data_IF_262001417968
#
_entry.id   IF_262001417968
#
_cell.length_a   1.000
_cell.length_b   1.000
_cell.length_c   1.000
_cell.angle_alpha   90.00
_cell.angle_beta   90.00
_cell.angle_gamma   90.00
#
_symmetry.space_group_name_H-M   'P 1'
#
loop_
_entity.id
_entity.type
_entity.pdbx_description
1 polymer ?
#
# COMPACT_ATOMS: atom_id res chain seq x y z
N UNK A 1 5.59 1.39 20.42
CA UNK A 1 4.82 2.81 20.10
C UNK A 1 4.07 3.35 19.07
N UNK A 2 2.92 3.50 19.10
CA UNK A 2 2.51 4.27 17.50
C UNK A 2 2.14 5.65 17.65
N UNK A 3 2.68 6.35 17.53
CA UNK A 3 2.67 7.80 17.73
C UNK A 3 1.97 8.80 16.40
N UNK A 4 1.10 9.10 16.74
CA UNK A 4 0.14 10.02 15.52
C UNK A 4 0.63 11.51 15.46
N UNK A 5 1.71 12.06 14.41
CA UNK A 5 2.14 12.86 13.80
C UNK A 5 1.17 13.67 13.31
N UNK A 6 0.07 13.47 12.23
CA UNK A 6 -0.80 13.89 11.73
C UNK A 6 -1.96 15.02 12.19
N UNK A 7 -2.11 14.59 13.48
CA UNK A 7 -2.68 15.79 13.68
C UNK A 7 -1.90 17.10 15.12
N UNK A 8 -0.40 16.92 14.27
CA UNK A 8 0.38 18.09 14.41
C UNK A 8 1.04 18.81 13.12
N UNK A 9 0.36 18.72 12.34
CA UNK A 9 0.27 18.67 10.62
C UNK A 9 1.47 18.15 9.86
N UNK A 10 1.98 17.21 10.28
CA UNK A 10 3.24 16.21 9.87
C UNK A 10 2.77 14.65 9.41
N UNK A 11 2.99 14.58 8.31
CA UNK A 11 2.93 13.14 7.79
C UNK A 11 4.34 12.30 8.00
N UNK A 12 3.74 10.89 8.31
CA UNK A 12 4.94 10.35 8.96
C UNK A 12 6.60 10.19 8.43
N UNK A 13 6.51 10.73 7.18
CA UNK A 13 7.87 11.03 6.57
C UNK A 13 8.72 11.69 7.03
N UNK A 14 8.00 13.37 6.66
CA UNK A 14 8.63 14.58 7.52
C UNK A 14 8.47 13.85 8.46
N UNK A 15 7.70 13.92 9.46
CA UNK A 15 8.36 13.68 11.05
C UNK A 15 9.28 12.45 11.15
N UNK A 16 9.40 11.50 10.31
CA UNK A 16 10.43 10.34 10.48
C UNK A 16 11.93 11.52 10.48
N UNK A 17 12.03 12.31 9.22
CA UNK A 17 13.21 13.19 9.09
C UNK A 17 13.32 14.47 10.29
N UNK A 18 12.25 14.75 10.82
CA UNK A 18 13.08 15.68 11.86
C UNK A 18 13.44 14.89 13.05
N UNK A 19 12.87 13.70 13.15
CA UNK A 19 13.59 13.04 14.32
C UNK A 19 15.12 12.03 13.80
N UNK A 20 15.10 11.82 12.66
CA UNK A 20 16.23 11.50 12.25
C UNK A 20 17.21 12.37 12.31
N UNK A 21 17.25 13.60 11.51
CA UNK A 21 18.25 14.41 11.20
C UNK A 21 18.66 15.66 12.59
N UNK A 22 17.35 16.16 12.97
CA UNK A 22 17.49 17.16 14.18
C UNK A 22 17.60 16.32 15.41
N UNK A 23 17.25 14.98 15.69
CA UNK A 23 17.28 14.61 16.92
C UNK A 23 18.19 13.12 17.17
N UNK A 24 18.84 12.83 15.99
CA UNK A 24 18.82 11.26 16.35
C UNK A 24 18.28 10.13 16.71
N UNK A 25 16.76 10.61 16.30
CA UNK A 25 16.17 9.14 16.42
C UNK A 25 15.18 8.84 15.43
N UNK A 26 15.79 7.07 15.30
CA UNK A 26 15.24 6.71 14.27
C UNK A 26 14.02 5.96 14.41
N UNK A 27 13.19 5.88 13.51
CA UNK A 27 12.20 5.26 13.55
C UNK A 27 11.58 4.01 12.78
N UNK A 28 10.88 3.21 13.29
CA UNK A 28 10.64 1.54 12.73
C UNK A 28 9.69 1.78 11.25
N UNK A 29 8.74 2.58 11.33
CA UNK A 29 7.87 2.18 10.34
C UNK A 29 7.43 3.63 10.22
N UNK A 30 6.45 4.39 9.13
CA UNK A 30 5.65 5.21 8.34
C UNK A 30 4.30 5.07 8.53
N UNK A 31 3.29 5.78 8.44
CA UNK A 31 2.47 6.03 7.95
C UNK A 31 2.23 7.61 7.21
N UNK A 32 0.82 7.53 6.29
CA UNK A 32 0.48 8.76 6.30
C UNK A 32 0.45 9.79 7.23
N UNK A 33 0.02 9.55 8.79
CA UNK A 33 0.13 10.18 9.74
C UNK A 33 0.55 9.84 10.94
N UNK A 34 0.98 8.66 10.70
CA UNK A 34 1.68 8.13 12.65
C UNK A 34 3.15 7.53 12.18
N UNK A 35 4.12 7.59 13.07
CA UNK A 35 5.32 6.78 13.18
C UNK A 35 5.06 5.64 14.00
N UNK A 36 5.49 4.84 13.87
CA UNK A 36 6.26 3.30 15.12
C UNK A 36 7.42 3.48 16.06
N UNK A 37 7.51 3.34 16.91
CA UNK A 37 8.53 3.64 17.54
C UNK A 37 8.62 2.46 18.33
N UNK A 38 9.63 1.21 17.85
CA UNK A 38 9.79 0.20 18.80
C UNK A 38 10.96 0.39 19.74
N UNK A 39 10.81 0.21 21.01
CA UNK A 39 11.95 -0.09 22.27
C UNK A 39 12.13 -1.58 22.18
N UNK A 40 13.23 -1.89 22.41
CA UNK A 40 13.99 -2.70 22.25
C UNK A 40 15.01 -3.21 23.72
N UNK A 41 15.59 -4.13 23.98
CA UNK A 41 16.57 -4.33 25.51
C UNK A 41 16.98 -3.78 25.67
N UNK A 42 18.00 -3.00 24.54
CA UNK A 42 18.98 -2.23 24.50
C UNK A 42 18.40 -0.52 24.78
N UNK A 43 17.17 -0.36 24.87
CA UNK A 43 16.90 1.07 25.13
C UNK A 43 16.66 1.32 26.93
N UNK A 44 17.22 2.69 26.89
CA UNK A 44 17.25 2.93 28.65
C UNK A 44 16.58 3.91 29.20
N UNK A 45 16.29 4.21 30.42
CA UNK A 45 14.99 4.85 30.50
C UNK A 45 15.63 6.38 30.10
N UNK A 46 16.89 6.58 29.96
CA UNK A 46 17.40 7.95 29.18
C UNK A 46 16.98 8.01 27.39
N UNK A 47 17.07 6.89 27.55
CA UNK A 47 16.12 7.37 25.84
C UNK A 47 14.83 7.41 25.60
N UNK A 48 14.29 7.07 26.34
CA UNK A 48 12.89 6.66 26.78
C UNK A 48 12.57 8.66 27.63
N UNK A 49 13.31 9.08 28.48
CA UNK A 49 13.64 10.34 28.74
C UNK A 49 13.82 10.94 27.57
N UNK A 50 14.88 10.94 26.58
CA UNK A 50 15.42 11.86 25.14
C UNK A 50 13.98 11.91 24.50
N UNK A 51 12.98 11.06 24.23
CA UNK A 51 12.30 10.73 23.09
C UNK A 51 11.05 12.15 23.84
N UNK A 52 10.56 11.45 25.26
CA UNK A 52 9.74 12.92 25.41
C UNK A 52 9.56 13.76 26.04
N UNK A 53 11.04 14.27 26.03
CA UNK A 53 11.39 15.69 25.72
C UNK A 53 11.70 16.23 24.48
N UNK A 54 12.28 15.50 23.07
CA UNK A 54 12.31 16.17 21.71
C UNK A 54 10.70 16.28 21.35
N UNK A 55 9.67 15.10 21.49
CA UNK A 55 8.30 15.87 21.72
C UNK A 55 8.06 16.48 22.07
N UNK A 56 8.27 17.01 23.36
CA UNK A 56 7.47 18.55 23.94
C UNK A 56 8.12 19.67 23.51
N UNK A 57 9.25 19.30 22.97
CA UNK A 57 10.14 20.93 22.28
C UNK A 57 9.19 20.79 20.94
N UNK A 58 8.98 19.87 20.10
CA UNK A 58 8.28 19.81 18.93
C UNK A 58 6.58 20.18 19.03
N UNK A 59 6.20 19.48 19.81
CA UNK A 59 4.95 20.01 20.43
C UNK A 59 4.74 21.80 20.54
N UNK A 60 5.08 22.19 21.49
CA UNK A 60 5.71 23.53 21.90
C UNK A 60 5.94 24.34 20.65
N UNK A 61 6.89 24.05 19.46
CA UNK A 61 7.10 24.63 18.71
C UNK A 61 5.95 24.44 17.88
N UNK A 62 5.07 23.61 17.39
CA UNK A 62 3.70 23.93 16.61
C UNK A 62 3.01 25.00 17.65
N UNK A 63 2.90 24.91 18.98
CA UNK A 63 2.13 26.07 19.69
C UNK A 63 2.44 27.41 19.19
N UNK A 64 3.37 27.44 19.17
CA UNK A 64 4.50 28.54 19.37
C UNK A 64 4.60 29.53 17.62
N UNK A 65 4.37 28.87 16.79
CA UNK A 65 3.84 28.87 15.32
C UNK A 65 2.39 29.18 15.10
N UNK A 66 1.29 28.38 15.73
CA UNK A 66 0.07 28.72 15.69
C UNK A 66 -0.10 29.83 16.28
N UNK A 67 0.27 30.38 17.41
CA UNK A 67 0.16 31.67 18.04
C UNK A 67 0.59 32.25 17.48
N UNK A 68 1.67 32.75 16.63
CA UNK A 68 2.33 33.72 16.28
C UNK A 68 1.84 34.03 14.67
N UNK A 69 1.27 33.23 14.13
CA UNK A 69 0.80 33.16 12.42
C UNK A 69 -0.30 33.74 12.18
N UNK A 70 -1.15 34.17 13.11
CA UNK A 70 -2.26 34.57 13.15
C UNK A 70 -3.29 33.79 12.08
N UNK A 71 -4.92 34.25 11.54
CA UNK A 71 -5.85 33.15 11.51
C UNK A 71 -5.74 32.80 10.33
N UNK A 72 -4.59 33.04 9.17
CA UNK A 72 -4.62 32.65 8.11
C UNK A 72 -3.51 31.25 8.23
N UNK A 73 -2.35 31.44 9.39
CA UNK A 73 -1.39 30.01 9.92
C UNK A 73 -2.30 29.04 9.88
N UNK A 74 -3.43 29.60 11.15
CA UNK A 74 -4.02 28.63 11.52
C UNK A 74 -4.86 27.74 10.27
N UNK A 75 -5.47 28.59 9.63
CA UNK A 75 -6.30 28.07 8.46
C UNK A 75 -5.35 27.18 7.58
N UNK A 76 -4.54 27.35 7.53
CA UNK A 76 -3.67 26.48 6.73
C UNK A 76 -3.04 25.23 7.60
N UNK A 77 -2.69 25.35 8.81
CA UNK A 77 -2.73 23.94 9.64
C UNK A 77 -3.63 23.31 9.96
N UNK A 78 -4.97 23.58 10.10
CA UNK A 78 -5.83 23.04 10.13
C UNK A 78 -6.69 22.20 8.65
N UNK A 79 -6.18 22.83 7.33
CA UNK A 79 -6.77 22.35 6.29
C UNK A 79 -5.27 21.13 5.90
N UNK A 80 -4.31 21.31 6.55
CA UNK A 80 -3.41 20.41 6.83
C UNK A 80 -3.47 19.20 7.49
N UNK A 81 -4.08 19.09 8.52
CA UNK A 81 -4.71 18.44 9.44
C UNK A 81 -5.52 17.67 9.17
N UNK A 82 -6.71 18.49 8.50
CA UNK A 82 -7.95 17.74 7.67
C UNK A 82 -7.19 16.87 6.47
N UNK A 83 -6.73 16.98 5.38
CA UNK A 83 -5.66 16.33 4.75
C UNK A 83 -4.97 14.86 5.09
N UNK A 84 -4.55 14.88 6.37
CA UNK A 84 -3.80 13.81 6.59
C UNK A 84 -4.58 12.99 7.61
N UNK A 85 -5.30 13.08 8.09
CA UNK A 85 -6.33 13.13 9.18
C UNK A 85 -8.33 12.50 8.76
N UNK A 86 -8.69 13.03 8.00
CA UNK A 86 -9.96 13.03 7.35
C UNK A 86 -10.32 13.15 5.68
N UNK A 87 -9.40 13.09 5.17
CA UNK A 87 -8.99 13.12 3.42
C UNK A 87 -8.33 12.05 2.98
N UNK A 88 -8.38 11.00 3.65
CA UNK A 88 -7.53 10.14 2.94
C UNK A 88 -7.81 9.22 2.28
N UNK A 89 -7.34 8.48 1.44
CA UNK A 89 -7.81 7.35 0.31
C UNK A 89 -8.53 6.43 1.52
N UNK A 90 -9.60 5.72 0.64
CA UNK A 90 -9.90 4.30 1.07
C UNK A 90 -9.05 3.18 0.81
N UNK A 91 -8.53 2.10 1.61
CA UNK A 91 -8.16 1.44 0.97
C UNK A 91 -8.46 0.41 0.54
N UNK A 92 -7.92 -0.05 -1.11
CA UNK A 92 -8.94 -1.46 -1.92
C UNK A 92 -9.03 -2.80 -0.82
N UNK A 93 -9.62 -3.41 -0.94
CA UNK A 93 -9.99 -4.54 -0.73
C UNK A 93 -9.30 -5.58 -1.91
N UNK A 94 -9.06 -6.77 -1.05
CA UNK A 94 -8.49 -8.05 -1.90
C UNK A 94 -10.13 -8.31 -2.80
N UNK A 95 -9.95 -8.51 -4.16
CA UNK A 95 -10.89 -8.65 -5.38
C UNK A 95 -10.97 -10.37 -5.06
N UNK A 96 -10.29 -11.37 -6.20
CA UNK A 96 -10.60 -12.18 -6.56
C UNK A 96 -9.30 -12.64 -7.26
N UNK A 97 -8.43 -14.22 -7.18
CA UNK A 97 -7.75 -14.49 -8.42
C UNK A 97 -8.91 -14.50 -9.75
N UNK A 98 -7.70 -14.19 -10.88
CA UNK A 98 -8.62 -14.42 -12.02
C UNK A 98 -8.76 -16.06 -12.41
N UNK A 99 -9.89 -16.72 -13.22
CA UNK A 99 -10.05 -18.18 -12.70
C UNK A 99 -8.80 -18.92 -13.37
N UNK A 100 -8.27 -18.37 -14.33
CA UNK A 100 -7.01 -19.30 -14.52
C UNK A 100 -5.82 -19.44 -13.44
N UNK A 101 -6.06 -19.07 -12.21
CA UNK A 101 -5.53 -19.02 -11.31
C UNK A 101 -6.05 -19.73 -9.87
N UNK A 102 -7.01 -20.24 -10.03
CA UNK A 102 -8.12 -20.76 -8.93
C UNK A 102 -8.31 -21.70 -8.98
N UNK A 103 -7.58 -23.07 -9.22
CA UNK A 103 -7.61 -24.34 -8.89
C UNK A 103 -8.51 -25.00 -9.08
N UNK A 104 -8.33 -26.20 -7.74
CA UNK A 104 -9.94 -26.41 -6.91
C UNK A 104 -10.57 -26.03 -5.77
N UNK A 105 -10.01 -24.53 -6.04
CA UNK A 105 -10.29 -23.45 -4.75
C UNK A 105 -11.82 -23.31 -4.53
N UNK A 106 -12.33 -23.99 -5.84
CA UNK A 106 -14.20 -23.84 -6.01
C UNK A 106 -14.47 -22.43 -5.76
N UNK A 107 -15.95 -22.83 -5.94
CA UNK A 107 -16.89 -21.38 -5.41
C UNK A 107 -17.01 -20.86 -4.31
N UNK A 108 -16.41 -21.62 -3.16
CA UNK A 108 -16.55 -21.64 -1.69
C UNK A 108 -15.32 -20.59 -0.75
N UNK A 109 -13.91 -20.33 -1.72
CA UNK A 109 -12.60 -19.83 -1.21
C UNK A 109 -12.07 -19.04 -2.21
N UNK A 110 -11.54 -17.52 -1.77
CA UNK A 110 -10.97 -16.75 -2.50
C UNK A 110 -9.27 -17.22 -2.70
N UNK A 111 -9.14 -18.19 -2.60
CA UNK A 111 -7.96 -18.62 -2.62
C UNK A 111 -7.37 -19.12 -4.02
N UNK A 112 -6.02 -19.11 -4.41
CA UNK A 112 -5.69 -19.05 -5.99
C UNK A 112 -3.92 -19.16 -5.81
N UNK A 113 -3.62 -19.66 -6.87
CA UNK A 113 -2.35 -19.88 -7.27
C UNK A 113 -1.50 -19.12 -7.60
N UNK A 114 -1.21 -17.92 -6.73
CA UNK A 114 0.00 -17.17 -6.73
C UNK A 114 1.29 -16.67 -7.11
N UNK A 115 1.48 -18.03 -6.76
CA UNK A 115 2.98 -18.94 -7.45
C UNK A 115 3.05 -18.75 -9.13
N UNK A 116 1.96 -18.99 -9.83
CA UNK A 116 1.44 -19.67 -11.14
C UNK A 116 1.21 -18.17 -11.42
N UNK A 117 0.32 -17.25 -10.57
CA UNK A 117 0.41 -15.57 -11.37
C UNK A 117 1.89 -15.08 -11.71
N UNK A 118 2.73 -15.48 -10.65
CA UNK A 118 3.63 -14.28 -10.53
C UNK A 118 4.64 -15.13 -11.52
N UNK A 119 4.93 -16.38 -11.48
CA UNK A 119 5.61 -16.53 -13.02
C UNK A 119 5.29 -15.84 -14.42
N UNK A 120 3.99 -15.60 -14.42
CA UNK A 120 3.01 -15.04 -15.55
C UNK A 120 3.77 -14.26 -16.08
N UNK A 121 4.53 -13.57 -15.00
CA UNK A 121 4.99 -12.39 -15.34
C UNK A 121 6.21 -12.13 -15.61
N UNK A 122 6.98 -13.35 -15.92
CA UNK A 122 8.24 -13.67 -16.40
C UNK A 122 8.21 -13.85 -18.18
N UNK A 123 6.85 -14.14 -18.66
CA UNK A 123 6.58 -14.26 -20.35
C UNK A 123 6.02 -12.39 -20.70
N UNK A 124 7.27 -11.84 -20.89
CA UNK A 124 7.35 -10.57 -21.83
C UNK A 124 6.26 -10.55 -22.55
N UNK A 125 5.95 -11.00 -23.60
CA UNK A 125 5.41 -11.73 -24.71
C UNK A 125 3.33 -11.75 -24.06
N UNK A 126 3.74 -12.61 -23.05
CA UNK A 126 2.20 -12.50 -22.43
C UNK A 126 2.27 -11.60 -21.01
N UNK A 127 2.55 -9.97 -21.32
CA UNK A 127 2.30 -9.28 -20.56
C UNK A 127 1.93 -7.98 -21.16
N UNK A 128 1.49 -7.32 -20.54
CA UNK A 128 1.09 -5.38 -21.26
C UNK A 128 1.30 -4.91 -20.19
N UNK A 129 1.66 -3.48 -20.74
CA UNK A 129 1.78 -2.08 -19.46
C UNK A 129 0.67 -1.12 -19.89
N UNK A 130 -0.09 -0.72 -18.91
CA UNK A 130 -0.99 0.45 -19.40
C UNK A 130 -0.68 1.24 -18.37
N UNK A 131 -0.67 2.38 -18.80
CA UNK A 131 -0.19 3.91 -17.88
C UNK A 131 -1.45 4.06 -16.90
N UNK A 132 -1.69 4.73 -15.85
CA UNK A 132 -2.43 4.73 -14.67
C UNK A 132 -3.79 5.09 -15.16
N UNK A 133 -3.25 6.59 -15.46
CA UNK A 133 -3.87 7.36 -16.27
C UNK A 133 -4.87 7.04 -17.70
N UNK A 134 -4.31 6.11 -18.18
CA UNK A 134 -5.27 5.78 -19.61
C UNK A 134 -6.70 5.38 -19.55
N UNK A 135 -7.12 6.01 -20.60
CA UNK A 135 -8.89 5.67 -20.98
C UNK A 135 -8.97 4.29 -20.77
N UNK A 136 -7.75 3.69 -21.31
CA UNK A 136 -7.97 2.06 -21.20
C UNK A 136 -8.23 1.32 -20.16
N UNK A 137 -7.53 1.89 -19.28
CA UNK A 137 -7.67 1.20 -17.80
C UNK A 137 -9.41 1.58 -17.34
N UNK A 138 -10.26 2.66 -17.32
CA UNK A 138 -11.33 2.91 -17.23
C UNK A 138 -12.10 1.94 -18.40
N UNK A 139 -12.50 2.50 -19.05
CA UNK A 139 -12.55 1.27 -20.52
C UNK A 139 -13.02 -0.30 -20.00
N UNK A 140 -11.69 -0.87 -19.67
CA UNK A 140 -11.56 -2.36 -19.21
C UNK A 140 -12.61 -2.48 -17.98
N UNK A 141 -12.37 -1.89 -17.22
CA UNK A 141 -12.97 -1.97 -15.61
C UNK A 141 -14.36 -1.92 -16.21
N UNK A 142 -14.91 -1.40 -17.46
CA UNK A 142 -16.79 -1.09 -17.53
C UNK A 142 -16.71 -2.59 -18.14
N UNK A 143 -16.14 -2.47 -19.45
CA UNK A 143 -16.23 -3.69 -20.90
C UNK A 143 -15.81 -4.53 -20.71
N UNK A 144 -14.65 -5.10 -19.72
CA UNK A 144 -13.57 -6.30 -19.58
C UNK A 144 -12.65 -5.78 -21.17
N UNK A 145 -10.94 -6.55 -21.30
CA UNK A 145 -11.54 -7.86 -20.47
C UNK A 145 -10.37 -7.48 -19.37
N UNK A 146 -10.67 -7.99 -18.14
CA UNK A 146 -10.27 -8.14 -17.09
C UNK A 146 -8.61 -7.15 -17.02
N UNK A 147 -8.92 -6.43 -15.99
CA UNK A 147 -7.44 -6.16 -15.71
C UNK A 147 -6.57 -7.04 -14.73
N UNK A 148 -5.82 -8.17 -14.73
CA UNK A 148 -5.40 -9.13 -14.12
C UNK A 148 -3.36 -8.84 -13.63
N UNK A 149 -3.14 -8.36 -12.48
CA UNK A 149 -1.76 -8.05 -12.09
C UNK A 149 -0.88 -9.07 -12.34
N UNK A 150 -0.05 -9.02 -12.99
CA UNK A 150 0.87 -9.38 -13.19
C UNK A 150 2.34 -9.91 -11.75
N UNK A 151 2.45 -8.52 -11.40
CA UNK A 151 3.55 -8.07 -10.04
C UNK A 151 2.44 -7.81 -8.79
N UNK A 152 3.30 -7.83 -8.02
CA UNK A 152 2.81 -7.34 -6.59
C UNK A 152 2.82 -6.09 -6.62
N UNK A 153 2.09 -4.90 -6.08
CA UNK A 153 2.67 -3.47 -6.37
C UNK A 153 1.94 -3.14 -4.75
N UNK A 154 3.53 -2.24 -4.21
CA UNK A 154 3.62 -2.30 -2.61
C UNK A 154 3.71 -0.57 -2.45
N UNK A 155 3.09 0.24 -1.90
CA UNK A 155 3.59 1.42 -1.74
C UNK A 155 3.81 1.59 -0.57
N UNK A 156 5.14 2.15 -0.57
CA UNK A 156 5.92 2.66 1.20
C UNK A 156 5.39 4.04 1.37
N UNK A 157 4.87 4.70 2.34
CA UNK A 157 4.24 3.62 3.33
C UNK A 157 2.21 3.08 2.81
N UNK A 158 1.70 2.39 3.19
CA UNK A 158 1.98 1.74 4.43
C UNK A 158 2.47 0.17 4.22
N UNK A 159 3.24 0.12 2.85
CA UNK A 159 4.13 -0.94 2.88
C UNK A 159 3.97 -2.31 3.07
N UNK A 160 2.09 -2.77 2.84
CA UNK A 160 1.69 -3.50 1.85
C UNK A 160 1.45 -3.94 0.52
N UNK A 161 0.98 -5.24 0.01
CA UNK A 161 0.60 -5.37 -1.00
C UNK A 161 -1.13 -4.70 -1.14
N UNK A 162 -1.02 -3.92 -1.98
CA UNK A 162 -2.44 -3.49 -2.43
C UNK A 162 -3.02 -4.44 -3.94
N UNK A 163 -2.10 -5.05 -4.63
CA UNK A 163 -2.33 -5.90 -5.81
C UNK A 163 -1.16 -7.19 -5.83
N UNK A 164 -1.32 -8.50 -5.80
CA UNK A 164 -1.14 -9.34 -5.72
C UNK A 164 -0.47 -10.42 -7.27
N UNK A 165 -0.07 -10.79 -7.55
CA UNK A 165 0.13 -11.68 -8.78
C UNK A 165 -1.16 -12.40 -9.10
N UNK A 166 -2.11 -12.51 -9.93
CA UNK A 166 -3.06 -12.88 -10.43
C UNK A 166 -4.25 -12.68 -10.30
N UNK A 167 -3.91 -11.71 -9.42
CA UNK A 167 -5.15 -10.86 -9.21
C UNK A 167 -6.21 -10.15 -9.60
N UNK A 168 -7.68 -9.86 -9.96
CA UNK A 168 -8.37 -8.85 -10.50
C UNK A 168 -8.51 -7.54 -10.59
N UNK A 169 -7.99 -6.87 -11.18
CA UNK A 169 -7.93 -5.53 -10.47
C UNK A 169 -9.10 -4.39 -10.72
N UNK A 170 -9.71 -3.93 -9.39
CA UNK A 170 -10.97 -3.43 -9.25
C UNK A 170 -11.06 -1.74 -9.48
N UNK A 171 -12.11 -0.66 -9.88
CA UNK A 171 -12.41 0.73 -9.51
C UNK A 171 -11.49 0.90 -8.45
N UNK A 172 -12.10 0.35 -7.27
CA UNK A 172 -11.23 0.65 -6.00
C UNK A 172 -10.10 1.05 -6.07
N UNK A 173 -9.16 -0.28 -6.37
CA UNK A 173 -7.80 -0.08 -6.40
C UNK A 173 -7.26 0.57 -7.32
N UNK A 174 -7.76 1.14 -8.36
CA UNK A 174 -6.65 1.94 -9.27
C UNK A 174 -7.24 4.05 -8.63
N UNK A 175 -8.58 3.88 -7.97
CA UNK A 175 -9.14 4.62 -7.35
C UNK A 175 -8.06 5.31 -6.33
N UNK A 176 -7.62 4.09 -5.68
CA UNK A 176 -6.53 4.31 -4.48
C UNK A 176 -5.21 4.45 -5.11
N UNK A 177 -5.09 3.85 -6.28
CA UNK A 177 -3.56 4.38 -6.76
C UNK A 177 -3.35 5.72 -7.20
N UNK A 178 -4.60 6.30 -8.23
CA UNK A 178 -4.70 7.49 -8.01
C UNK A 178 -4.39 8.71 -6.96
N UNK A 179 -5.62 8.58 -6.16
CA UNK A 179 -5.17 9.43 -4.67
C UNK A 179 -3.92 9.13 -4.19
N UNK A 180 -2.82 8.56 -4.31
CA UNK A 180 -2.00 8.09 -3.68
C UNK A 180 -0.72 8.93 -3.66
N UNK A 181 -0.64 9.40 -2.44
CA UNK A 181 0.57 10.64 -2.21
C UNK A 181 1.89 10.17 -1.73
N UNK A 182 1.74 9.03 -2.49
CA UNK A 182 3.60 8.48 -1.90
C UNK A 182 4.47 8.14 -3.30
N UNK A 183 5.76 8.48 -3.31
CA UNK A 183 6.26 8.71 -4.36
C UNK A 183 6.66 7.26 -4.61
N UNK A 184 7.21 6.23 -3.52
CA UNK A 184 8.05 5.02 -3.53
C UNK A 184 6.87 3.84 -3.60
N UNK A 185 6.60 3.22 -4.41
CA UNK A 185 5.62 2.04 -4.98
C UNK A 185 6.63 0.92 -5.52
N UNK A 186 6.97 -0.09 -4.86
CA UNK A 186 7.62 -0.97 -5.38
C UNK A 186 6.54 -1.96 -6.12
N UNK A 187 7.29 -2.71 -7.79
CA UNK A 187 6.84 -3.12 -8.44
C UNK A 187 6.10 -2.40 -9.72
N UNK A 188 5.60 -1.26 -9.29
CA UNK A 188 5.19 -0.14 -10.25
C UNK A 188 6.08 0.77 -11.07
N UNK A 189 6.13 1.02 -12.32
CA UNK A 189 6.83 2.13 -13.26
C UNK A 189 5.94 3.32 -13.31
N UNK A 190 6.14 4.37 -13.05
CA UNK A 190 5.28 5.25 -13.22
C UNK A 190 5.15 5.85 -15.19
N UNK A 191 6.01 5.83 -15.96
CA UNK A 191 6.71 5.47 -17.43
C UNK A 191 5.56 4.54 -18.06
N UNK A 192 5.90 3.12 -17.40
CA UNK A 192 5.45 2.05 -17.97
C UNK A 192 3.45 1.74 -17.92
N UNK A 193 3.54 2.17 -16.70
CA UNK A 193 2.49 1.76 -15.99
C UNK A 193 1.99 0.45 -14.94
N UNK A 194 1.16 -0.13 -14.82
CA UNK A 194 0.40 -1.24 -14.09
C UNK A 194 1.00 -2.27 -15.55
N UNK A 195 1.46 -3.29 -15.02
CA UNK A 195 2.12 -4.61 -15.43
C UNK A 195 0.81 -5.10 -14.94
N UNK A 196 0.44 -5.95 -16.67
CA UNK A 196 -0.60 -7.00 -16.65
C UNK A 196 -0.47 -8.15 -17.32
N UNK A 197 -1.32 -8.90 -16.96
CA UNK A 197 -1.11 -10.51 -18.02
C UNK A 197 -2.16 -9.84 -19.20
N UNK A 198 -1.94 -10.51 -20.29
CA UNK A 198 -2.53 -10.19 -20.84
C UNK A 198 -3.58 -11.18 -21.36
N UNK A 199 -5.04 -11.08 -21.84
CA UNK A 199 -6.07 -11.96 -21.78
C UNK A 199 -5.78 -12.91 -22.92
N UNK A 200 -5.09 -13.19 -23.57
CA UNK A 200 -4.32 -14.18 -24.38
C UNK A 200 -3.51 -15.41 -23.77
N UNK A 201 -2.44 -14.92 -22.85
CA UNK A 201 -2.04 -15.57 -21.85
C UNK A 201 -2.59 -16.58 -20.90
N UNK A 202 -3.90 -15.58 -20.10
CA UNK A 202 -4.67 -15.95 -19.72
C UNK A 202 -5.23 -17.35 -20.11
N UNK A 203 -5.82 -17.12 -21.57
CA UNK A 203 -6.44 -18.17 -22.42
C UNK A 203 -5.68 -19.21 -22.38
N UNK A 204 -4.35 -19.16 -22.55
CA UNK A 204 -3.44 -20.35 -22.93
C UNK A 204 -3.28 -21.24 -21.26
N UNK A 205 -3.52 -20.68 -20.44
CA UNK A 205 -3.07 -20.98 -18.87
C UNK A 205 -4.21 -21.62 -18.55
N UNK A 206 -5.44 -21.47 -19.29
CA UNK A 206 -6.95 -22.54 -19.47
C UNK A 206 -7.08 -22.40 -17.68
N UNK A 207 -8.62 -23.00 -17.13
CA UNK A 207 -8.72 -23.04 -15.85
C UNK A 207 -7.73 -24.40 -15.36
N UNK A 208 -7.00 -24.35 -14.12
CA UNK A 208 -6.52 -25.49 -13.86
C UNK A 208 -7.52 -26.98 -13.53
N UNK A 209 -6.77 -28.11 -13.82
CA UNK A 209 -7.44 -29.06 -13.63
C UNK A 209 -7.54 -29.23 -12.10
N UNK A 210 -8.90 -29.72 -11.83
CA UNK A 210 -9.22 -30.16 -10.07
C UNK A 210 -7.92 -31.29 -9.75
N UNK A 211 -7.16 -30.45 -8.92
CA UNK A 211 -6.15 -30.74 -8.12
C UNK A 211 -6.76 -32.48 -7.70
N UNK A 212 -6.21 -33.71 -7.74
CA UNK A 212 -6.57 -35.34 -7.26
C UNK A 212 -6.52 -34.69 -5.63
N UNK A 213 -7.99 -35.01 -5.08
CA UNK A 213 -8.30 -35.14 -3.87
C UNK A 213 -6.69 -35.89 -2.92
N UNK A 214 -6.53 -34.96 -1.92
CA UNK A 214 -5.43 -35.65 -0.79
C UNK A 214 -6.19 -37.58 -0.40
N UNK A 215 -5.14 -38.52 -0.74
CA UNK A 215 -5.57 -39.45 0.04
C UNK A 215 -5.37 -39.29 1.29
N UNK A 216 -5.73 -38.71 1.99
CA UNK A 216 -6.00 -38.69 3.77
C UNK A 216 -5.86 -40.47 3.67
N UNK A 217 -4.62 -40.50 4.68
CA UNK A 217 -4.58 -41.71 4.80
C UNK A 217 -5.30 -42.31 6.14
N UNK A 218 -6.45 -43.04 5.99
CA UNK A 218 -6.90 -43.25 7.76
C UNK A 218 -6.34 -43.62 8.35
N UNK A 219 -6.43 -42.76 9.45
CA UNK A 219 -5.68 -42.69 10.97
C UNK A 219 -5.75 -44.65 11.56
N UNK A 220 -4.73 -45.08 11.44
CA UNK A 220 -4.46 -46.54 11.99
C UNK A 220 -4.41 -46.34 13.84
#
# INVERSE_FOLDING_TARGET
MTLVCGTAGYDGTQFKGILASEYNIQVNKTSRNSVLVQSNINNTRSDVAHLIRVLAEIAGEVDRGLAQGGSNARQTFEARVKSLMKDVPDLPNFSHFHPSFRSDAGDKTNEGDIRSGFYAAYDVAGCEHIRLNDPEIDRRLKAGPELVSANFVIPYPPGFPIMVPGQVITQETIDFMRKLDVKEIHGYDAKEGLKLVRAEALAKLGRPRPGAQPKLKAAS
#
